data_IF_319510413345
#
_entry.id   IF_319510413345
#
_cell.length_a   1.000
_cell.length_b   1.000
_cell.length_c   1.000
_cell.angle_alpha   90.00
_cell.angle_beta   90.00
_cell.angle_gamma   90.00
#
_symmetry.space_group_name_H-M   'P 1'
#
loop_
_entity.id
_entity.type
_entity.pdbx_description
1 polymer ?
#
# COMPACT_ATOMS: atom_id res chain seq x y z
N UNK A 1 -20.76 -1.02 19.06
CA UNK A 1 -19.36 -0.39 19.05
C UNK A 1 -19.48 -0.85 17.53
N UNK A 2 -18.59 0.48 16.43
CA UNK A 2 -18.46 0.64 15.14
C UNK A 2 -17.57 2.00 15.19
N UNK A 3 -16.44 1.48 15.44
CA UNK A 3 -15.25 2.21 15.15
C UNK A 3 -15.42 2.89 13.33
N UNK A 4 -15.81 4.22 13.58
CA UNK A 4 -15.23 4.68 12.01
C UNK A 4 -13.92 4.73 11.38
N UNK A 5 -14.05 3.61 10.33
CA UNK A 5 -12.33 2.93 10.21
C UNK A 5 -12.08 4.16 9.09
N UNK A 6 -10.71 4.82 10.14
CA UNK A 6 -10.52 5.84 9.26
C UNK A 6 -9.56 5.01 8.69
N UNK A 7 -10.03 5.87 7.06
CA UNK A 7 -8.82 4.73 5.90
C UNK A 7 -8.05 5.53 6.26
N UNK A 8 -6.75 4.71 6.05
CA UNK A 8 -5.23 4.57 5.74
C UNK A 8 -4.78 5.28 4.44
N UNK A 9 -4.00 6.49 4.17
CA UNK A 9 -3.72 6.58 3.07
C UNK A 9 -2.70 5.99 2.25
N UNK A 10 -2.67 6.10 1.26
CA UNK A 10 -0.87 5.10 0.99
C UNK A 10 -0.02 5.99 0.96
N UNK A 11 -0.29 7.33 1.38
CA UNK A 11 1.12 8.17 2.18
C UNK A 11 1.37 8.03 3.51
N UNK A 12 0.63 7.51 3.96
CA UNK A 12 1.26 6.90 4.97
C UNK A 12 2.05 5.62 5.69
N UNK A 13 1.85 4.80 3.98
CA UNK A 13 2.45 3.67 4.04
C UNK A 13 3.76 3.56 3.50
N UNK A 14 4.83 3.51 4.29
CA UNK A 14 6.03 3.13 3.59
C UNK A 14 6.81 1.98 3.33
N UNK A 15 7.26 1.92 2.40
CA UNK A 15 7.88 0.67 2.24
C UNK A 15 9.42 0.60 2.87
N UNK A 16 9.53 -0.85 3.72
CA UNK A 16 10.45 -1.19 4.76
C UNK A 16 11.60 -2.51 3.88
N UNK A 17 10.98 -3.00 3.24
CA UNK A 17 11.86 -4.17 2.43
C UNK A 17 11.29 -4.24 0.93
N UNK A 18 12.15 -4.74 -0.09
CA UNK A 18 12.64 -5.04 -1.34
C UNK A 18 12.73 -5.90 -1.73
N UNK A 19 12.56 -6.91 -2.96
CA UNK A 19 13.18 -8.26 -3.38
C UNK A 19 14.46 -7.54 -4.23
N UNK A 20 15.65 -7.79 -4.55
CA UNK A 20 16.53 -7.64 -5.43
C UNK A 20 15.89 -7.09 -7.05
N UNK A 21 15.13 -7.77 -6.97
CA UNK A 21 14.15 -7.06 -8.25
C UNK A 21 13.08 -5.64 -8.06
N UNK A 22 13.31 -4.88 -7.14
CA UNK A 22 12.82 -3.64 -6.77
C UNK A 22 11.21 -4.19 -6.64
N UNK A 23 10.93 -5.28 -6.09
CA UNK A 23 9.51 -5.32 -5.66
C UNK A 23 9.61 -5.46 -4.36
N UNK A 24 8.29 -4.52 -4.06
CA UNK A 24 7.59 -3.97 -2.77
C UNK A 24 7.30 -5.39 -1.83
N UNK A 25 8.22 -5.60 -0.96
CA UNK A 25 7.84 -6.86 0.14
C UNK A 25 7.37 -6.97 1.43
N UNK A 26 7.50 -5.47 2.22
CA UNK A 26 7.10 -4.97 3.04
C UNK A 26 6.56 -3.75 3.91
N UNK A 27 5.74 -2.97 4.69
CA UNK A 27 5.42 -1.95 4.70
C UNK A 27 5.30 -1.73 6.18
N UNK A 28 5.37 -0.93 6.20
CA UNK A 28 4.82 0.21 7.64
C UNK A 28 3.55 1.28 7.62
N UNK A 29 2.43 1.07 8.19
CA UNK A 29 1.83 2.04 8.70
C UNK A 29 2.36 2.86 9.62
N UNK A 30 2.94 4.37 8.97
CA UNK A 30 3.63 5.56 10.04
C UNK A 30 2.73 6.14 10.81
N UNK A 31 0.73 5.88 10.85
CA UNK A 31 0.64 6.83 11.56
C UNK A 31 0.07 5.28 12.98
N UNK A 32 0.08 4.19 12.71
CA UNK A 32 -0.18 3.01 13.52
C UNK A 32 0.81 2.55 14.40
N UNK A 33 1.97 2.63 13.62
CA UNK A 33 3.21 1.92 13.36
C UNK A 33 2.98 0.23 12.97
N UNK A 34 1.73 0.15 12.72
CA UNK A 34 1.74 -1.59 12.55
C UNK A 34 2.81 -1.75 10.50
N UNK A 35 2.96 -2.95 11.11
CA UNK A 35 4.02 -3.99 9.96
C UNK A 35 2.95 -4.25 9.22
N UNK A 36 3.10 -4.73 7.73
CA UNK A 36 1.93 -4.61 6.89
C UNK A 36 2.98 -5.88 5.56
N UNK A 37 2.68 -7.15 5.21
CA UNK A 37 2.98 -7.45 4.27
C UNK A 37 2.40 -7.02 2.93
N UNK A 38 3.19 -7.56 1.72
CA UNK A 38 2.18 -6.82 0.46
C UNK A 38 1.02 -7.76 -0.16
N UNK A 39 0.78 -9.07 0.79
CA UNK A 39 -0.51 -9.21 0.50
C UNK A 39 -2.06 -8.74 1.31
N UNK A 40 -1.26 -8.66 2.71
CA UNK A 40 -2.09 -7.22 3.58
C UNK A 40 -2.42 -6.15 3.27
N UNK A 41 -1.65 -5.36 2.32
CA UNK A 41 -1.42 -4.13 1.81
C UNK A 41 -2.71 -4.49 0.37
N UNK A 42 -2.05 -5.09 -0.30
CA UNK A 42 -3.37 -5.84 -1.64
C UNK A 42 -4.84 -5.95 -1.06
N UNK A 43 -5.11 -6.70 -0.02
CA UNK A 43 -6.36 -7.07 1.10
C UNK A 43 -6.93 -5.58 0.54
N UNK A 44 -5.96 -4.79 1.90
CA UNK A 44 -6.21 -3.32 1.95
C UNK A 44 -6.99 -2.57 0.95
N UNK A 45 -6.01 -2.15 -0.20
CA UNK A 45 -6.32 -1.59 -1.24
C UNK A 45 -7.92 -1.89 -1.62
N UNK A 46 -7.91 -3.51 -1.98
CA UNK A 46 -9.42 -3.95 -2.48
C UNK A 46 -10.26 -4.12 -1.60
N UNK A 47 -10.10 -3.82 -0.64
CA UNK A 47 -11.28 -3.63 0.22
C UNK A 47 -11.61 -1.84 0.57
N UNK A 48 -10.61 -1.03 0.24
CA UNK A 48 -10.96 0.57 0.23
C UNK A 48 -10.66 0.77 1.43
N UNK A 49 -9.99 0.14 2.12
CA UNK A 49 -9.09 0.35 3.90
C UNK A 49 -8.17 1.81 3.50
N UNK A 50 -7.34 1.22 2.26
CA UNK A 50 -6.23 2.27 1.98
C UNK A 50 -6.45 2.84 0.61
N UNK A 51 -6.43 4.21 0.95
CA UNK A 51 -7.08 4.92 -0.31
C UNK A 51 -5.79 5.41 -0.92
N UNK A 52 -5.61 5.81 -2.61
CA UNK A 52 -4.83 6.54 -2.97
C UNK A 52 -3.91 5.78 -4.42
N UNK A 53 -4.19 4.28 -3.90
CA UNK A 53 -3.67 3.01 -4.45
C UNK A 53 -4.41 2.64 -5.55
N UNK A 54 -3.86 1.85 -6.06
CA UNK A 54 -4.46 0.40 -7.18
C UNK A 54 -3.76 -0.77 -6.97
N UNK A 55 -4.45 -1.93 -7.07
CA UNK A 55 -3.76 -3.16 -7.48
C UNK A 55 -3.70 -3.53 -8.85
N UNK A 56 -2.87 -4.03 -9.27
CA UNK A 56 -1.93 -4.33 -10.57
C UNK A 56 -1.42 -5.49 -10.50
N UNK A 57 -2.13 -6.54 -11.82
CA UNK A 57 -1.09 -7.66 -11.96
C UNK A 57 -0.17 -8.04 -12.89
N UNK A 58 1.12 -7.78 -12.11
CA UNK A 58 2.45 -7.79 -12.98
C UNK A 58 2.77 -9.69 -13.08
N UNK A 59 3.22 -9.96 -14.33
CA UNK A 59 3.72 -12.04 -14.06
C UNK A 59 3.07 -12.53 -13.49
N UNK A 60 1.40 -12.08 -13.42
CA UNK A 60 0.36 -13.14 -12.71
C UNK A 60 -0.05 -12.71 -11.02
N UNK A 61 1.00 -11.74 -11.07
CA UNK A 61 1.48 -11.09 -9.46
C UNK A 61 0.14 -10.12 -8.94
N UNK A 62 -0.38 -9.90 -7.85
CA UNK A 62 -1.20 -8.87 -7.46
C UNK A 62 -0.17 -8.08 -6.60
N UNK A 63 0.23 -6.59 -7.52
CA UNK A 63 1.31 -5.76 -7.17
C UNK A 63 0.30 -4.47 -6.69
N UNK A 64 0.54 -3.88 -5.20
CA UNK A 64 0.25 -2.34 -5.07
C UNK A 64 0.77 -1.74 -5.50
N UNK A 65 0.27 -0.38 -6.42
CA UNK A 65 0.73 0.58 -6.90
C UNK A 65 0.03 1.61 -6.72
N UNK A 66 0.81 2.68 -6.65
CA UNK A 66 0.47 4.01 -6.34
C UNK A 66 -0.60 4.38 -7.03
N UNK A 67 -1.37 5.54 -7.08
CA UNK A 67 -2.38 6.19 -8.91
C UNK A 67 -0.97 7.05 -9.42
N UNK A 68 -0.92 7.36 -10.26
CA UNK A 68 -0.15 8.04 -11.18
C UNK A 68 -0.80 9.42 -11.45
N UNK A 69 -1.05 10.12 -10.65
CA UNK A 69 -1.63 11.39 -10.83
C UNK A 69 -0.45 12.87 -10.41
N UNK A 70 0.47 12.46 -11.25
CA UNK A 70 1.43 13.64 -11.18
C UNK A 70 2.08 14.25 -10.13
N UNK A 71 0.78 13.84 -8.62
CA UNK A 71 1.52 14.34 -7.55
C UNK A 71 2.62 13.17 -7.44
N UNK A 72 4.04 13.99 -7.03
CA UNK A 72 5.02 13.20 -6.63
C UNK A 72 4.75 12.62 -5.04
N UNK A 73 4.25 13.38 -4.48
CA UNK A 73 3.62 12.85 -2.97
C UNK A 73 3.14 11.44 -2.68
N UNK A 74 2.48 10.98 -3.99
CA UNK A 74 1.92 9.48 -4.19
C UNK A 74 2.64 8.18 -4.23
N UNK A 75 3.63 8.57 -4.72
CA UNK A 75 4.64 7.53 -5.33
C UNK A 75 4.90 6.60 -3.72
N UNK A 76 5.20 5.01 -4.35
CA UNK A 76 5.94 3.96 -3.18
C UNK A 76 7.31 4.48 -3.78
N UNK A 77 7.60 4.68 -2.81
CA UNK A 77 9.32 5.11 -2.35
C UNK A 77 9.86 4.13 -1.54
#
# INVERSE_FOLDING_TARGET
MGNKSGKTNIKDIKVTKESDSGRNLEFKNTKTGEELSRAQVVNKIESGEITGAHVRKVNNVKTPCSNPDGKKNNNLG
#
